data_IF_723317559115
#
_entry.id   IF_723317559115
#
_cell.length_a   1.000
_cell.length_b   1.000
_cell.length_c   1.000
_cell.angle_alpha   90.00
_cell.angle_beta   90.00
_cell.angle_gamma   90.00
#
_symmetry.space_group_name_H-M   'P 1'
#
loop_
_entity.id
_entity.type
_entity.pdbx_description
1 polymer ?
#
# COMPACT_ATOMS: atom_id res chain seq x y z
N UNK A 1 -3.55 -11.64 -38.51
CA UNK A 1 -4.11 -11.32 -37.37
C UNK A 1 -4.66 -12.59 -36.49
N UNK A 2 -4.79 -12.92 -35.35
CA UNK A 2 -5.78 -13.92 -34.83
C UNK A 2 -7.44 -13.30 -34.52
N UNK A 3 -8.30 -14.59 -34.83
CA UNK A 3 -9.39 -14.43 -35.13
C UNK A 3 -10.14 -14.07 -33.78
N UNK A 4 -11.47 -13.70 -33.86
CA UNK A 4 -11.86 -13.33 -32.53
C UNK A 4 -12.51 -14.77 -32.05
N UNK A 5 -12.81 -15.76 -32.24
CA UNK A 5 -12.26 -17.01 -31.41
C UNK A 5 -11.28 -17.35 -30.63
N UNK A 6 -9.74 -16.76 -31.63
CA UNK A 6 -8.56 -17.05 -30.80
C UNK A 6 -8.05 -16.05 -29.78
N UNK A 7 -8.91 -15.36 -29.78
CA UNK A 7 -8.77 -13.94 -28.63
C UNK A 7 -9.80 -14.38 -27.58
N UNK A 8 -11.12 -15.31 -27.37
CA UNK A 8 -11.70 -15.32 -26.66
C UNK A 8 -10.67 -15.73 -25.80
N UNK A 9 -11.20 -15.38 -24.40
CA UNK A 9 -11.02 -15.63 -22.98
C UNK A 9 -11.15 -15.21 -21.92
N UNK A 10 -11.63 -16.57 -20.56
CA UNK A 10 -11.83 -16.24 -19.29
C UNK A 10 -11.09 -15.92 -18.54
N UNK A 11 -12.45 -15.15 -17.64
CA UNK A 11 -11.56 -14.42 -16.04
C UNK A 11 -12.27 -14.67 -15.05
N UNK A 12 -11.90 -14.30 -13.39
CA UNK A 12 -12.62 -14.15 -12.40
C UNK A 12 -12.52 -12.81 -12.11
N UNK A 13 -13.68 -12.14 -11.50
CA UNK A 13 -13.90 -11.29 -10.62
C UNK A 13 -13.58 -11.42 -8.91
N UNK A 14 -12.89 -10.95 -8.61
CA UNK A 14 -12.36 -11.74 -7.18
C UNK A 14 -11.66 -10.28 -6.71
N UNK A 15 -11.80 -9.89 -5.74
CA UNK A 15 -10.73 -9.01 -4.56
C UNK A 15 -10.53 -9.42 -3.92
N UNK A 16 -9.17 -8.69 -3.57
CA UNK A 16 -7.93 -9.13 -3.05
C UNK A 16 -8.52 -9.45 -1.25
N UNK A 17 -9.28 -8.17 -1.17
CA UNK A 17 -9.58 -8.50 0.39
C UNK A 17 -10.85 -9.46 0.42
N UNK A 18 -10.91 -10.57 -0.30
CA UNK A 18 -12.01 -11.75 -0.63
C UNK A 18 -10.85 -13.00 -0.30
N UNK A 19 -9.56 -13.12 -0.24
CA UNK A 19 -8.60 -14.15 -0.54
C UNK A 19 -9.06 -14.28 0.62
N UNK A 20 -8.71 -16.10 1.11
CA UNK A 20 -8.62 -16.79 2.57
C UNK A 20 -7.29 -16.21 3.20
N UNK A 21 -7.21 -16.17 4.41
CA UNK A 21 -5.87 -16.37 5.13
C UNK A 21 -6.22 -16.23 6.78
N UNK A 22 -4.98 -15.67 7.55
CA UNK A 22 -5.14 -16.22 8.87
C UNK A 22 -5.63 -14.52 9.36
N UNK A 23 -4.91 -13.79 8.18
CA UNK A 23 -5.32 -12.11 8.59
C UNK A 23 -6.93 -11.65 9.01
N UNK A 24 -7.14 -10.59 9.48
CA UNK A 24 -8.35 -9.71 8.96
C UNK A 24 -9.01 -9.27 7.80
N UNK A 25 -7.92 -9.16 6.74
CA UNK A 25 -8.66 -9.08 5.07
C UNK A 25 -7.55 -9.90 4.40
N UNK A 26 -8.12 -10.29 3.34
CA UNK A 26 -7.13 -10.97 2.30
C UNK A 26 -6.16 -10.10 2.35
N UNK A 27 -4.89 -10.47 1.35
CA UNK A 27 -3.67 -9.30 0.82
C UNK A 27 -2.98 -10.21 -0.62
N UNK A 28 -1.58 -9.28 -0.38
CA UNK A 28 -0.88 -9.94 -1.67
C UNK A 28 -0.07 -10.99 -1.56
N UNK A 29 -0.06 -12.03 -0.19
CA UNK A 29 0.74 -12.95 -0.18
C UNK A 29 0.13 -14.09 -0.78
N UNK A 30 1.05 -15.42 0.03
CA UNK A 30 1.01 -16.33 -0.57
C UNK A 30 -0.93 -17.06 -1.34
N UNK A 31 -1.71 -16.42 -0.33
CA UNK A 31 -3.53 -17.14 -1.11
C UNK A 31 -3.38 -16.23 -2.54
N UNK A 32 -2.94 -15.00 -2.52
CA UNK A 32 -3.04 -13.97 -4.23
C UNK A 32 -1.95 -14.95 -4.99
N UNK A 33 -0.70 -15.59 -4.91
CA UNK A 33 -0.16 -16.37 -5.82
C UNK A 33 -0.88 -18.05 -5.88
N UNK A 34 -1.31 -18.26 -5.14
CA UNK A 34 -2.12 -19.11 -5.26
C UNK A 34 -3.50 -19.41 -6.08
N UNK A 35 -4.05 -18.12 -5.88
CA UNK A 35 -5.04 -17.95 -6.96
C UNK A 35 -5.14 -17.70 -8.48
N UNK A 36 -3.52 -17.02 -8.56
CA UNK A 36 -3.17 -16.93 -9.61
C UNK A 36 -2.65 -18.04 -10.72
N UNK A 37 -2.33 -19.13 -9.29
CA UNK A 37 -2.19 -20.52 -10.19
C UNK A 37 -3.03 -21.11 -10.45
N UNK A 38 -4.11 -20.95 -9.73
CA UNK A 38 -4.99 -21.86 -9.86
C UNK A 38 -6.24 -20.98 -11.36
N UNK A 39 -5.89 -19.86 -11.41
CA UNK A 39 -6.79 -19.11 -12.82
C UNK A 39 -5.88 -19.50 -13.80
N UNK A 40 -4.57 -19.51 -13.86
CA UNK A 40 -3.84 -20.28 -14.85
C UNK A 40 -3.89 -22.02 -14.68
N UNK A 41 -3.95 -22.76 -14.27
CA UNK A 41 -4.32 -24.27 -14.21
C UNK A 41 -5.38 -24.21 -14.82
N UNK A 42 -6.86 -23.73 -14.51
CA UNK A 42 -8.11 -23.40 -14.85
C UNK A 42 -7.87 -22.89 -16.67
N UNK A 43 -6.92 -22.31 -17.28
CA UNK A 43 -7.23 -21.79 -18.58
C UNK A 43 -7.61 -20.84 -18.46
N UNK A 44 -7.70 -19.77 -17.49
CA UNK A 44 -8.37 -18.25 -17.57
C UNK A 44 -7.07 -17.57 -17.09
N UNK A 45 -7.86 -16.01 -17.97
CA UNK A 45 -6.47 -15.52 -18.15
C UNK A 45 -6.63 -14.26 -17.64
N UNK A 46 -7.83 -13.68 -17.00
CA UNK A 46 -8.30 -12.50 -16.66
C UNK A 46 -8.53 -12.45 -15.11
N UNK A 47 -8.20 -12.02 -14.16
CA UNK A 47 -8.35 -11.54 -13.08
C UNK A 47 -8.75 -10.08 -12.91
N UNK A 48 -10.19 -9.84 -12.71
CA UNK A 48 -10.60 -8.42 -12.09
C UNK A 48 -10.67 -8.25 -10.92
N UNK A 49 -10.58 -6.96 -10.36
CA UNK A 49 -10.51 -6.56 -9.38
C UNK A 49 -11.11 -5.17 -8.79
N UNK A 50 -11.65 -4.73 -7.91
CA UNK A 50 -12.14 -3.55 -7.73
C UNK A 50 -11.14 -2.45 -7.43
N UNK A 51 -11.30 -1.58 -7.35
CA UNK A 51 -10.37 -0.26 -6.94
C UNK A 51 -9.61 -0.86 -5.85
N UNK A 52 -8.25 -0.52 -5.76
CA UNK A 52 -7.30 -1.23 -4.72
C UNK A 52 -6.91 0.10 -3.80
N UNK A 53 -7.95 0.94 -3.35
CA UNK A 53 -7.12 2.23 -3.02
C UNK A 53 -7.52 2.39 -1.45
N UNK A 54 -7.24 3.42 -1.20
CA UNK A 54 -7.27 3.25 0.80
C UNK A 54 -8.75 3.56 1.08
N UNK A 55 -9.09 2.80 1.75
CA UNK A 55 -11.23 3.27 1.77
C UNK A 55 -10.87 4.09 3.26
N UNK A 56 -12.29 4.53 3.26
CA UNK A 56 -12.42 5.25 4.86
C UNK A 56 -13.23 3.54 5.41
N UNK A 57 -13.78 4.10 6.43
CA UNK A 57 -14.19 3.30 7.65
C UNK A 57 -15.69 2.63 7.51
N UNK A 58 -16.23 2.62 6.40
CA UNK A 58 -17.27 2.11 5.48
C UNK A 58 -16.62 1.25 4.51
N UNK A 59 -15.37 0.82 4.31
CA UNK A 59 -14.67 -0.08 3.62
C UNK A 59 -14.99 -0.37 2.64
N UNK A 60 -15.63 0.69 1.73
CA UNK A 60 -15.69 1.04 0.54
C UNK A 60 -14.88 1.54 -0.78
N UNK A 61 -14.59 0.31 -1.83
CA UNK A 61 -13.16 0.49 -2.72
C UNK A 61 -13.26 1.88 -3.36
N UNK A 62 -14.75 2.25 -3.49
CA UNK A 62 -15.08 3.39 -4.79
C UNK A 62 -15.16 4.65 -4.48
N UNK A 63 -14.81 4.20 -2.24
CA UNK A 63 -14.82 5.59 -1.99
C UNK A 63 -13.53 5.80 -1.26
N UNK A 64 -12.57 6.31 -2.14
CA UNK A 64 -10.93 6.10 -1.37
C UNK A 64 -10.66 7.43 -1.10
N UNK A 65 -9.95 7.69 -0.44
CA UNK A 65 -8.51 8.46 0.15
C UNK A 65 -7.36 9.06 -1.22
N UNK A 66 -7.39 8.41 -2.13
CA UNK A 66 -6.80 8.84 -3.18
C UNK A 66 -7.17 7.81 -4.28
N UNK A 67 -7.24 8.63 -5.56
CA UNK A 67 -7.38 7.64 -6.78
C UNK A 67 -6.06 6.93 -7.13
N UNK A 68 -4.47 7.17 -6.81
CA UNK A 68 -3.75 7.17 -7.00
C UNK A 68 -3.17 5.54 -5.85
N UNK A 69 -3.41 5.67 -4.74
CA UNK A 69 -2.46 4.99 -3.67
C UNK A 69 -2.89 3.81 -3.08
N UNK A 70 -2.55 2.45 -3.00
CA UNK A 70 -2.79 1.29 -2.69
C UNK A 70 -3.63 1.82 -1.14
N UNK A 71 -3.95 0.41 -0.69
CA UNK A 71 -5.04 0.29 0.24
C UNK A 71 -3.40 -0.56 1.15
N UNK A 72 -2.87 -0.04 2.70
CA UNK A 72 -2.19 -0.69 2.86
C UNK A 72 -2.44 -2.05 3.94
N UNK A 73 -3.56 -2.05 3.97
CA UNK A 73 -4.39 -3.32 4.31
C UNK A 73 -4.24 -4.65 3.47
N UNK A 74 -3.68 -4.44 2.25
CA UNK A 74 -3.60 -5.71 1.49
C UNK A 74 -2.05 -5.78 1.43
N UNK A 75 -1.04 -5.25 2.15
CA UNK A 75 0.32 -5.79 2.10
C UNK A 75 0.56 -7.42 2.86
N UNK A 76 1.15 -7.70 2.26
CA UNK A 76 1.69 -8.87 3.09
C UNK A 76 2.79 -8.82 4.03
N UNK A 77 2.75 -9.08 5.66
CA UNK A 77 3.82 -8.80 6.39
C UNK A 77 4.73 -10.08 6.10
N UNK A 78 4.80 -11.12 5.38
CA UNK A 78 5.51 -12.00 5.51
C UNK A 78 6.22 -11.82 4.63
N UNK A 79 6.19 -11.21 3.24
CA UNK A 79 6.84 -10.15 2.74
C UNK A 79 8.21 -9.34 3.30
N UNK A 80 7.90 -8.79 4.03
CA UNK A 80 8.20 -8.12 5.30
C UNK A 80 9.52 -8.82 5.90
N UNK A 81 8.89 -9.97 6.79
CA UNK A 81 9.70 -10.88 7.38
C UNK A 81 11.08 -11.61 6.24
N UNK A 82 10.51 -11.48 5.08
CA UNK A 82 11.20 -12.84 4.38
C UNK A 82 12.55 -11.63 3.65
N UNK A 83 12.38 -10.12 4.07
CA UNK A 83 13.67 -9.36 3.52
C UNK A 83 14.41 -8.90 5.04
N UNK A 84 13.64 -9.41 6.51
CA UNK A 84 14.59 -9.00 7.65
C UNK A 84 14.29 -7.76 7.90
N UNK A 85 12.89 -6.95 7.42
CA UNK A 85 12.10 -5.75 8.29
C UNK A 85 11.15 -6.27 9.53
N UNK A 86 10.61 -7.38 9.21
CA UNK A 86 10.01 -7.39 10.27
C UNK A 86 10.35 -8.98 11.11
N UNK A 87 9.97 -9.30 11.84
CA UNK A 87 10.05 -10.49 12.67
C UNK A 87 8.62 -11.21 12.32
N UNK A 88 8.77 -12.29 12.67
CA UNK A 88 7.33 -13.21 11.87
C UNK A 88 6.94 -12.81 13.18
N UNK A 89 6.91 -13.08 14.59
CA UNK A 89 5.87 -12.28 15.59
C UNK A 89 5.13 -11.30 15.25
N UNK A 90 6.01 -10.51 15.08
CA UNK A 90 5.32 -9.39 15.06
C UNK A 90 4.32 -9.15 13.25
N UNK A 91 4.82 -9.87 12.31
CA UNK A 91 3.93 -10.35 11.79
C UNK A 91 2.72 -11.04 12.11
N UNK A 92 2.69 -12.07 12.68
CA UNK A 92 1.87 -12.55 13.38
C UNK A 92 0.80 -12.01 14.20
N UNK A 93 1.00 -11.21 15.01
CA UNK A 93 0.65 -10.09 15.67
C UNK A 93 -0.45 -8.35 14.87
N UNK A 94 -0.09 -8.65 13.89
CA UNK A 94 -0.27 -7.90 12.81
C UNK A 94 -1.53 -8.32 11.66
N UNK A 95 -1.77 -9.61 12.23
CA UNK A 95 -2.51 -10.25 11.47
C UNK A 95 -3.94 -10.13 11.86
N UNK A 96 -4.19 -9.47 13.27
CA UNK A 96 -5.28 -9.60 14.23
C UNK A 96 -6.44 -8.33 13.62
N UNK A 97 -5.91 -7.25 13.42
CA UNK A 97 -7.14 -6.12 13.14
C UNK A 97 -6.28 -5.16 12.06
N UNK A 98 -6.70 -3.77 11.57
CA UNK A 98 -6.27 -2.98 10.93
C UNK A 98 -5.41 -2.08 11.65
N UNK A 99 -5.22 -1.89 12.89
CA UNK A 99 -4.59 -1.47 13.81
C UNK A 99 -3.58 -2.14 14.13
N UNK A 100 -3.61 -3.33 14.25
CA UNK A 100 -2.00 -4.29 14.34
C UNK A 100 -1.37 -4.30 13.31
N UNK A 101 -2.30 -4.31 12.10
CA UNK A 101 -1.42 -3.81 10.70
C UNK A 101 -1.03 -3.13 10.80
N UNK A 102 -1.37 -2.04 10.93
CA UNK A 102 -0.53 -0.32 11.17
C UNK A 102 0.93 -0.38 12.02
N UNK A 103 0.65 -0.99 12.97
CA UNK A 103 1.76 -1.02 14.11
C UNK A 103 2.70 -2.02 13.31
N UNK A 104 2.76 -3.02 12.90
CA UNK A 104 3.41 -4.01 12.24
C UNK A 104 4.70 -3.17 11.09
N UNK A 105 3.42 -2.40 9.91
CA UNK A 105 4.29 -2.06 8.76
C UNK A 105 5.07 -0.81 9.84
N UNK A 106 5.02 0.10 10.95
CA UNK A 106 5.53 0.93 11.15
C UNK A 106 6.93 0.66 11.91
N UNK A 107 6.71 -0.53 12.71
CA UNK A 107 7.90 -1.72 12.75
C UNK A 107 8.85 -2.16 11.43
N UNK A 108 8.14 -2.34 10.38
CA UNK A 108 8.81 -2.78 9.34
C UNK A 108 9.49 -1.52 8.61
N UNK A 109 8.79 -0.22 8.76
CA UNK A 109 9.19 0.86 8.43
C UNK A 109 10.60 1.69 8.91
N UNK A 110 10.87 1.63 9.99
CA UNK A 110 11.85 1.84 11.14
C UNK A 110 13.26 0.80 10.65
N UNK A 111 13.00 -0.59 10.43
CA UNK A 111 14.06 -1.67 9.91
C UNK A 111 14.62 -1.04 8.83
N UNK A 112 13.34 -1.20 7.70
CA UNK A 112 13.78 -0.59 6.18
C UNK A 112 14.33 0.90 5.84
N UNK A 113 14.20 1.08 6.57
CA UNK A 113 15.12 3.03 6.54
C UNK A 113 16.26 2.74 7.39
N UNK A 114 16.51 2.16 8.36
CA UNK A 114 17.71 1.72 8.68
C UNK A 114 18.67 1.06 7.92
N UNK A 115 18.45 0.17 7.20
CA UNK A 115 18.88 -0.40 5.96
C UNK A 115 19.05 0.18 4.63
N UNK A 116 18.69 0.85 4.27
CA UNK A 116 18.47 1.79 3.37
C UNK A 116 19.73 2.96 3.69
N UNK A 117 19.41 3.65 4.68
CA UNK A 117 20.74 4.42 5.63
C UNK A 117 22.09 3.57 5.58
N UNK A 118 22.33 2.33 5.62
CA UNK A 118 23.70 1.66 6.06
C UNK A 118 23.97 1.28 4.73
N UNK A 119 23.17 0.96 3.93
CA UNK A 119 22.96 0.65 2.08
C UNK A 119 22.68 1.08 1.43
N UNK A 120 23.16 2.60 0.95
CA UNK A 120 21.97 3.16 0.01
C UNK A 120 22.58 2.55 -1.36
N UNK A 121 23.08 1.53 -1.62
CA UNK A 121 23.33 1.39 -2.97
C UNK A 121 22.63 0.14 -3.26
N UNK A 122 22.29 -0.52 -1.98
CA UNK A 122 21.55 -1.86 -2.00
C UNK A 122 20.32 -1.61 -3.62
N UNK A 123 20.22 -3.27 -3.89
CA UNK A 123 18.43 -2.85 -5.22
C UNK A 123 17.95 -2.02 -4.60
N UNK A 124 17.87 -2.23 -3.05
CA UNK A 124 16.16 -2.04 -2.68
C UNK A 124 16.34 -0.93 -2.37
N UNK A 125 17.48 0.13 -1.86
CA UNK A 125 17.51 1.17 -1.19
C UNK A 125 17.44 2.23 -3.04
N UNK A 126 17.68 1.31 -3.98
CA UNK A 126 17.46 2.09 -5.73
C UNK A 126 16.27 2.06 -6.02
N UNK A 127 15.98 1.13 -5.57
CA UNK A 127 14.17 0.62 -6.15
C UNK A 127 13.08 1.54 -5.51
N UNK A 128 13.26 2.04 -4.15
CA UNK A 128 12.61 2.85 -2.76
C UNK A 128 12.93 4.62 -3.92
N UNK A 129 14.48 4.50 -4.02
CA UNK A 129 14.29 6.07 -4.99
C UNK A 129 13.56 6.11 -5.68
N UNK A 130 13.30 5.01 -6.66
CA UNK A 130 13.60 5.12 -8.40
C UNK A 130 11.79 5.05 -8.16
N UNK A 131 11.04 4.48 -7.18
CA UNK A 131 9.23 4.38 -6.62
C UNK A 131 9.36 6.24 -6.28
N UNK A 132 10.20 6.60 -5.42
CA UNK A 132 9.84 8.20 -4.78
C UNK A 132 9.83 8.97 -6.03
N UNK A 133 10.39 8.67 -7.31
CA UNK A 133 10.78 9.44 -8.21
C UNK A 133 9.37 9.38 -9.52
N UNK A 134 9.04 8.38 -9.43
CA UNK A 134 7.87 8.37 -10.41
C UNK A 134 6.39 8.51 -10.04
N UNK A 135 6.79 8.28 -8.48
CA UNK A 135 5.42 8.93 -7.70
C UNK A 135 5.37 10.24 -7.21
N UNK A 136 6.36 10.67 -7.77
CA UNK A 136 6.39 12.62 -7.35
C UNK A 136 5.27 13.44 -7.48
N UNK A 137 4.35 13.21 -8.56
CA UNK A 137 3.60 13.83 -8.82
C UNK A 137 2.08 13.57 -7.48
N UNK A 138 1.79 12.14 -7.18
CA UNK A 138 0.81 12.46 -6.21
C UNK A 138 1.27 11.75 -4.72
N UNK A 139 2.35 11.29 -4.44
CA UNK A 139 2.78 10.63 -2.94
C UNK A 139 3.40 11.24 -1.92
N UNK A 140 3.84 12.42 -2.34
CA UNK A 140 4.30 13.91 -1.46
C UNK A 140 2.92 14.28 -0.79
N UNK A 141 1.79 14.81 -1.59
CA UNK A 141 0.69 15.10 -1.58
C UNK A 141 -0.38 14.28 -0.56
N UNK A 142 -0.25 13.04 -1.03
CA UNK A 142 -1.14 12.17 -0.38
C UNK A 142 -0.37 11.65 1.43
N UNK A 143 0.32 11.90 1.45
CA UNK A 143 1.40 11.21 2.43
C UNK A 143 1.28 12.54 3.35
N UNK A 144 1.22 13.82 2.71
CA UNK A 144 1.06 15.18 4.21
C UNK A 144 -0.49 15.07 4.43
N UNK A 145 -1.59 14.83 3.29
CA UNK A 145 -2.94 14.44 3.45
C UNK A 145 -3.44 13.46 4.38
N UNK A 146 -2.50 12.52 4.50
CA UNK A 146 -2.41 11.16 5.12
C UNK A 146 -2.08 11.99 6.82
N UNK A 147 -1.30 12.30 6.94
CA UNK A 147 -0.37 12.42 7.94
C UNK A 147 -1.40 13.81 8.73
N UNK A 148 -1.90 15.00 7.99
CA UNK A 148 -2.08 15.42 8.52
C UNK A 148 -3.27 15.37 8.92
N UNK A 149 -4.25 14.60 8.19
CA UNK A 149 -6.09 14.06 8.63
C UNK A 149 -5.89 12.98 9.78
N UNK A 150 -4.73 12.48 10.35
CA UNK A 150 -4.58 12.27 11.01
C UNK A 150 -4.34 13.27 12.65
N UNK A 151 -3.43 13.76 12.66
CA UNK A 151 -3.70 15.42 13.33
C UNK A 151 -4.72 15.66 13.74
N UNK A 152 -5.48 15.98 12.98
CA UNK A 152 -7.02 16.60 12.90
C UNK A 152 -7.95 15.39 13.61
N UNK A 153 -7.71 14.03 13.80
CA UNK A 153 -8.42 13.21 14.48
C UNK A 153 -9.27 12.50 13.57
N UNK A 154 -9.03 12.70 12.11
CA UNK A 154 -9.51 12.08 10.96
C UNK A 154 -10.66 12.80 10.37
N UNK A 155 -10.55 14.62 10.73
CA UNK A 155 -11.43 15.05 9.83
C UNK A 155 -11.44 15.71 8.61
N UNK A 156 -12.12 15.67 7.48
CA UNK A 156 -12.28 15.90 6.42
C UNK A 156 -11.03 17.89 6.38
N UNK A 157 -10.21 17.77 5.08
CA UNK A 157 -9.88 18.69 4.80
C UNK A 157 -10.19 19.96 4.47
N UNK A 158 -11.63 19.79 4.38
CA UNK A 158 -12.12 20.98 4.09
C UNK A 158 -12.71 21.80 5.93
N UNK A 159 -12.47 21.14 6.59
CA UNK A 159 -12.47 21.50 8.39
C UNK A 159 -11.18 22.20 9.31
N UNK A 160 -10.17 21.72 8.54
CA UNK A 160 -8.89 22.27 8.61
C UNK A 160 -8.56 23.82 8.84
N UNK A 161 -7.79 24.21 9.55
CA UNK A 161 -7.24 25.76 9.43
C UNK A 161 -6.88 26.20 7.89
N UNK A 162 -7.35 27.49 8.25
CA UNK A 162 -7.70 28.00 6.49
C UNK A 162 -5.91 28.04 5.59
N UNK A 163 -5.27 28.01 6.51
CA UNK A 163 -3.89 28.00 5.83
C UNK A 163 -3.54 26.71 5.43
N UNK A 164 -3.97 25.69 6.16
CA UNK A 164 -3.87 24.13 5.38
C UNK A 164 -4.87 23.85 4.76
N UNK A 165 -6.04 24.04 4.71
CA UNK A 165 -7.31 23.95 3.63
C UNK A 165 -6.72 24.48 2.49
N UNK A 166 -6.28 25.60 2.32
CA UNK A 166 -6.28 26.27 1.32
C UNK A 166 -4.63 25.98 0.53
N UNK A 167 -4.09 24.95 1.40
CA UNK A 167 -2.87 24.46 0.63
C UNK A 167 -1.96 25.50 0.76
N UNK A 168 -1.46 26.97 1.78
CA UNK A 168 -0.55 27.54 2.22
C UNK A 168 0.99 26.87 2.11
N UNK A 169 1.76 27.06 0.85
CA UNK A 169 2.95 26.43 1.09
C UNK A 169 3.95 26.44 1.65
N UNK A 170 4.14 27.52 2.85
CA UNK A 170 4.61 27.67 3.71
C UNK A 170 4.01 26.87 5.33
N UNK A 171 2.85 27.15 5.36
CA UNK A 171 2.14 26.30 6.30
C UNK A 171 1.88 25.15 6.14
N UNK A 172 1.56 24.27 4.98
CA UNK A 172 1.88 22.76 4.81
C UNK A 172 3.68 22.38 5.38
N UNK A 173 4.46 23.11 4.54
CA UNK A 173 5.88 22.39 4.75
C UNK A 173 6.61 22.56 6.74
N UNK A 174 5.99 23.90 7.07
CA UNK A 174 6.24 23.21 8.22
C UNK A 174 5.64 22.51 9.08
N UNK A 175 4.27 22.46 8.79
CA UNK A 175 3.79 21.02 9.50
C UNK A 175 4.50 20.19 8.62
N UNK A 176 4.21 19.43 7.64
CA UNK A 176 5.37 18.17 7.20
C UNK A 176 6.30 18.03 7.47
N UNK A 177 7.52 19.31 8.09
CA UNK A 177 8.53 18.81 8.94
C UNK A 177 8.08 18.60 10.48
N UNK A 178 7.42 18.94 11.04
CA UNK A 178 7.11 18.12 12.40
C UNK A 178 6.22 16.69 11.89
N UNK A 179 5.99 16.20 10.57
CA UNK A 179 5.63 14.76 10.63
C UNK A 179 6.35 13.84 9.90
N UNK A 180 7.25 14.55 10.20
CA UNK A 180 8.28 13.52 8.79
C UNK A 180 8.48 12.13 8.95
N UNK A 181 8.59 11.79 9.92
CA UNK A 181 8.35 10.28 10.45
C UNK A 181 6.93 9.60 9.77
N UNK A 182 5.92 10.05 10.51
CA UNK A 182 4.18 9.45 9.75
C UNK A 182 4.45 9.76 8.07
N UNK A 183 4.84 10.80 7.64
CA UNK A 183 4.73 11.01 6.39
C UNK A 183 5.72 9.77 5.51
N UNK A 184 6.83 8.99 5.97
CA UNK A 184 8.04 8.32 5.62
C UNK A 184 7.47 7.23 6.09
N UNK A 185 6.41 6.45 6.89
CA UNK A 185 5.76 5.65 7.05
C UNK A 185 4.56 5.69 6.10
N UNK A 186 3.92 6.30 5.62
CA UNK A 186 3.23 6.10 4.41
C UNK A 186 3.63 6.32 3.14
N UNK A 187 4.66 6.92 2.78
CA UNK A 187 5.45 6.56 1.54
C UNK A 187 6.21 5.02 1.77
N UNK A 188 7.19 4.53 2.74
CA UNK A 188 7.30 3.21 2.80
C UNK A 188 6.10 2.36 2.43
N UNK A 189 4.88 2.69 3.21
CA UNK A 189 3.72 1.57 2.90
C UNK A 189 3.41 1.29 1.28
N UNK A 190 3.21 2.94 0.92
CA UNK A 190 3.04 2.95 -0.71
C UNK A 190 3.85 2.11 -1.56
N UNK A 191 5.17 2.24 -1.29
CA UNK A 191 6.32 1.71 -1.94
C UNK A 191 6.40 -0.02 -1.87
N UNK A 192 5.78 -0.39 -0.71
CA UNK A 192 6.02 -1.87 -0.34
C UNK A 192 4.48 -2.44 -1.02
N UNK A 193 3.31 -1.16 -1.19
CA UNK A 193 2.43 -2.07 -2.06
C UNK A 193 2.89 -1.88 -3.01
N UNK A 194 3.39 -1.18 -3.44
CA UNK A 194 4.04 -1.02 -5.47
C UNK A 194 4.65 -1.98 -5.34
N UNK A 195 5.58 -2.65 -5.03
CA UNK A 195 6.59 -3.87 -5.19
C UNK A 195 5.83 -4.76 -5.03
N UNK A 196 5.03 -5.12 -3.60
CA UNK A 196 3.91 -6.76 -3.82
C UNK A 196 3.26 -6.65 -4.75
N UNK A 197 2.12 -5.55 -5.36
CA UNK A 197 1.14 -5.52 -6.68
C UNK A 197 2.13 -5.52 -7.73
N UNK A 198 3.02 -5.24 -8.16
CA UNK A 198 3.76 -5.70 -9.31
C UNK A 198 4.79 -7.23 -9.24
N UNK A 199 5.12 -7.46 -8.35
CA UNK A 199 5.34 -9.07 -8.38
C UNK A 199 3.98 -10.05 -8.76
N UNK A 200 3.02 -9.76 -8.22
CA UNK A 200 1.88 -10.48 -8.37
C UNK A 200 1.06 -10.33 -9.42
N UNK A 201 1.88 -9.06 -10.58
CA UNK A 201 1.15 -9.06 -11.65
C UNK A 201 1.93 -9.51 -12.57
N UNK A 202 3.35 -9.98 -12.52
CA UNK A 202 4.19 -10.61 -13.15
C UNK A 202 4.65 -12.02 -13.53
#
# INVERSE_FOLDING_TARGET
MKTALERRSGGVLLHPSSLPGPGFCGDFGENAHRFVDFLARAGLRIWQVLPLGPTHSDLCPYQSFSIHAGNPDYIDLYWLVGRGWLSREDAERGQVDAGAKQRALRLGCTAFHSRVESEPESAMAQAYAAFMRSADLWLEDYARFRAFRACFSQQPWSSWPDSLRDCETTACAERARHLKSEIGEICFQQFVFHCQWTELRH
#
